data_IF_917179324594
#
_entry.id   IF_917179324594
#
_cell.length_a   1.000
_cell.length_b   1.000
_cell.length_c   1.000
_cell.angle_alpha   90.00
_cell.angle_beta   90.00
_cell.angle_gamma   90.00
#
_symmetry.space_group_name_H-M   'P 1'
#
loop_
_entity.id
_entity.type
_entity.pdbx_description
1 polymer ?
#
# COMPACT_ATOMS: atom_id res chain seq x y z
N UNK A 1 -8.46 -13.88 22.48
CA UNK A 1 -6.88 -13.77 22.61
C UNK A 1 -6.61 -14.13 21.16
N UNK A 2 -7.51 -14.69 20.05
CA UNK A 2 -6.70 -14.61 18.38
C UNK A 2 -6.79 -13.42 17.68
N UNK A 3 -8.18 -12.44 18.22
CA UNK A 3 -8.23 -10.91 17.31
C UNK A 3 -7.24 -10.02 17.61
N UNK A 4 -6.75 -10.01 18.87
CA UNK A 4 -6.20 -8.66 18.74
C UNK A 4 -4.29 -9.46 18.12
N UNK A 5 -4.10 -10.56 17.91
CA UNK A 5 -2.93 -10.66 17.35
C UNK A 5 -3.01 -10.65 15.90
N UNK A 6 -4.18 -10.53 15.47
CA UNK A 6 -4.33 -10.62 13.71
C UNK A 6 -4.37 -9.00 13.46
N UNK A 7 -4.67 -7.90 14.27
CA UNK A 7 -4.38 -7.07 14.05
C UNK A 7 -3.21 -6.01 13.78
N UNK A 8 -2.78 -6.79 14.97
CA UNK A 8 -0.79 -6.49 15.12
C UNK A 8 -0.09 -6.79 13.96
N UNK A 9 -0.16 -8.22 13.71
CA UNK A 9 0.06 -8.59 12.93
C UNK A 9 -0.14 -7.86 11.07
N UNK A 10 -1.78 -7.54 11.21
CA UNK A 10 -2.08 -6.83 9.92
C UNK A 10 -1.07 -5.76 9.94
N UNK A 11 -1.05 -4.49 10.91
CA UNK A 11 -0.58 -3.18 11.01
C UNK A 11 0.98 -3.42 10.15
N UNK A 12 1.85 -4.36 11.09
CA UNK A 12 2.69 -4.49 10.75
C UNK A 12 2.85 -4.79 9.45
N UNK A 13 2.51 -6.28 8.33
CA UNK A 13 2.23 -6.58 7.26
C UNK A 13 2.39 -5.06 6.37
N UNK A 14 0.84 -3.93 6.87
CA UNK A 14 0.75 -2.76 6.24
C UNK A 14 1.78 -1.94 6.11
N UNK A 15 2.50 -1.90 7.52
CA UNK A 15 3.68 -0.54 7.56
C UNK A 15 4.69 -0.97 6.20
N UNK A 16 5.14 -2.33 6.52
CA UNK A 16 6.20 -3.05 5.56
C UNK A 16 6.08 -2.71 3.97
N UNK A 17 4.54 -3.21 3.74
CA UNK A 17 3.87 -2.55 2.70
C UNK A 17 4.26 -1.32 1.81
N UNK A 18 3.59 -0.40 2.92
CA UNK A 18 3.98 0.85 2.59
C UNK A 18 5.07 1.70 2.40
N UNK A 19 6.15 0.92 3.10
CA UNK A 19 7.71 0.85 3.24
C UNK A 19 8.36 0.90 1.91
N UNK A 20 8.11 -0.79 1.28
CA UNK A 20 8.13 -1.00 0.41
C UNK A 20 7.89 -0.29 -0.75
N UNK A 21 6.70 0.38 -0.95
CA UNK A 21 6.24 1.13 -1.96
C UNK A 21 6.76 2.41 -1.95
N UNK A 22 6.93 2.91 -0.82
CA UNK A 22 7.44 3.99 -0.72
C UNK A 22 8.11 4.48 -1.25
N UNK A 23 9.62 3.10 -0.71
CA UNK A 23 11.45 3.11 -1.37
C UNK A 23 11.19 3.26 -3.12
N UNK A 24 10.27 2.36 -3.67
CA UNK A 24 10.16 2.60 -4.94
C UNK A 24 9.73 3.26 -6.08
N UNK A 25 9.09 4.29 -5.35
CA UNK A 25 8.63 5.90 -5.93
C UNK A 25 10.06 6.86 -5.08
N UNK A 26 10.12 6.95 -4.44
CA UNK A 26 11.55 7.80 -4.07
C UNK A 26 12.67 7.19 -4.76
N UNK A 27 13.43 5.89 -4.98
CA UNK A 27 13.71 5.73 -5.80
C UNK A 27 13.85 5.96 -7.65
N UNK A 28 12.09 6.43 -7.72
CA UNK A 28 11.91 6.51 -9.31
C UNK A 28 11.66 5.36 -10.22
N UNK A 29 11.78 4.48 -9.34
CA UNK A 29 10.90 2.63 -10.09
C UNK A 29 9.49 2.91 -10.55
N UNK A 30 8.94 4.30 -9.75
CA UNK A 30 7.39 4.09 -9.95
C UNK A 30 6.98 5.40 -10.29
N UNK A 31 7.04 6.00 -11.18
CA UNK A 31 7.57 8.00 -11.64
C UNK A 31 6.26 8.59 -11.05
N UNK A 32 6.01 9.84 -10.96
CA UNK A 32 5.40 10.80 -10.33
C UNK A 32 4.43 10.75 -11.41
N UNK A 33 3.08 10.40 -11.22
CA UNK A 33 2.12 10.33 -12.58
C UNK A 33 1.45 8.71 -13.13
N UNK A 34 2.32 8.23 -12.39
CA UNK A 34 1.81 6.49 -12.42
C UNK A 34 1.04 6.47 -11.84
N UNK A 35 0.37 4.84 -12.36
CA UNK A 35 -0.89 4.27 -11.52
C UNK A 35 -0.64 3.11 -11.39
N UNK A 36 -0.55 3.19 -9.45
CA UNK A 36 -0.07 1.55 -8.96
C UNK A 36 -0.82 0.68 -9.58
N UNK A 37 -0.49 -0.53 -9.58
CA UNK A 37 -0.96 -1.57 -9.75
C UNK A 37 -2.68 -1.80 -8.76
N UNK A 38 -3.65 -2.91 -9.10
CA UNK A 38 -4.74 -2.68 -8.06
C UNK A 38 -4.40 -3.23 -6.44
N UNK A 39 -5.40 -3.29 -6.14
CA UNK A 39 -5.34 -4.02 -4.88
C UNK A 39 -5.11 -5.49 -4.84
N UNK A 40 -5.73 -6.12 -5.66
CA UNK A 40 -5.91 -7.23 -5.49
C UNK A 40 -4.22 -7.47 -5.77
N UNK A 41 -3.85 -7.39 -7.39
CA UNK A 41 -2.71 -7.14 -7.44
C UNK A 41 -1.52 -6.91 -6.59
N UNK A 42 -1.57 -5.78 -5.64
CA UNK A 42 -0.69 -5.62 -4.62
C UNK A 42 -0.92 -6.44 -3.98
N UNK A 43 -1.82 -7.20 -3.56
CA UNK A 43 -2.14 -8.20 -2.65
C UNK A 43 -0.99 -9.56 -2.98
N UNK A 44 -0.94 -9.88 -4.15
CA UNK A 44 -0.84 -11.34 -4.86
C UNK A 44 1.08 -10.44 -5.23
N UNK A 45 1.18 -9.43 -5.12
CA UNK A 45 2.82 -8.99 -5.41
C UNK A 45 3.38 -9.14 -4.25
N UNK A 46 2.63 -9.02 -2.99
CA UNK A 46 3.50 -8.37 -1.75
C UNK A 46 3.10 -9.57 -1.08
N UNK A 47 2.34 -10.90 -1.26
CA UNK A 47 1.70 -12.03 -0.21
C UNK A 47 0.59 -11.18 0.70
N UNK A 48 0.08 -10.38 0.56
CA UNK A 48 -0.49 -10.02 1.56
C UNK A 48 -1.96 -9.72 1.17
N UNK A 49 -2.48 -9.65 2.27
CA UNK A 49 -4.30 -9.12 2.56
C UNK A 49 -4.49 -8.03 1.29
N UNK A 50 -5.53 -7.73 1.16
CA UNK A 50 -5.95 -6.85 0.76
C UNK A 50 -6.53 -5.49 1.56
N UNK A 51 -6.55 -6.09 2.74
CA UNK A 51 -7.25 -5.21 3.97
C UNK A 51 -5.34 -4.42 4.82
N UNK A 52 -5.00 -4.96 4.21
CA UNK A 52 -3.24 -4.93 4.35
C UNK A 52 -2.57 -3.52 3.63
N UNK A 53 -3.28 -4.06 1.82
CA UNK A 53 -3.14 -3.37 1.26
C UNK A 53 -3.92 -1.74 1.09
N UNK A 54 -4.89 -1.86 1.73
CA UNK A 54 -5.34 -0.67 1.87
C UNK A 54 -5.34 0.52 2.98
N UNK A 55 -4.22 -0.46 4.04
CA UNK A 55 -3.95 0.33 5.36
C UNK A 55 -2.04 0.87 4.49
N UNK A 56 -1.66 0.33 3.92
CA UNK A 56 -0.67 0.77 3.26
C UNK A 56 -0.58 2.02 2.67
N UNK A 57 -1.76 1.96 1.61
CA UNK A 57 -1.98 3.13 0.68
C UNK A 57 -2.51 3.93 1.57
N UNK A 58 -3.08 4.26 2.23
CA UNK A 58 -3.90 5.13 3.63
C UNK A 58 -2.22 6.03 3.65
N UNK A 59 -1.28 5.03 4.23
CA UNK A 59 -0.15 5.45 5.11
C UNK A 59 0.39 6.46 3.84
N UNK A 60 0.76 6.13 2.66
CA UNK A 60 1.65 6.23 1.61
C UNK A 60 0.58 7.74 1.04
N UNK A 61 -0.67 7.75 1.16
CA UNK A 61 -1.21 9.11 0.89
C UNK A 61 -1.56 9.96 2.09
N UNK A 62 -1.85 9.73 3.37
CA UNK A 62 -1.36 10.61 4.36
C UNK A 62 0.31 11.32 4.16
N UNK A 63 1.02 10.54 3.76
CA UNK A 63 2.60 11.27 3.41
C UNK A 63 2.36 11.82 1.72
N UNK A 64 1.61 12.10 1.32
CA UNK A 64 1.47 12.65 0.01
C UNK A 64 2.25 12.02 -1.37
N UNK A 65 2.43 10.67 -0.87
CA UNK A 65 3.42 9.96 -1.81
C UNK A 65 2.43 9.34 -3.47
N UNK A 66 1.17 9.19 -2.74
CA UNK A 66 0.30 8.89 -3.90
C UNK A 66 -1.41 9.55 -3.19
N UNK A 67 -1.86 9.97 -4.41
CA UNK A 67 -3.62 9.95 -4.24
C UNK A 67 -4.29 8.71 -4.87
N UNK A 68 -5.43 8.11 -4.13
CA UNK A 68 -5.93 7.22 -4.15
C UNK A 68 -7.50 8.14 -4.95
N UNK A 69 -7.82 7.82 -6.27
CA UNK A 69 -9.05 8.25 -6.63
C UNK A 69 -9.98 7.32 -7.43
N UNK A 70 -11.63 7.12 -7.13
CA UNK A 70 -12.34 6.70 -7.39
C UNK A 70 -12.26 6.11 -9.09
N UNK A 71 -12.30 4.62 -9.54
CA UNK A 71 -12.64 4.29 -10.72
C UNK A 71 -11.27 4.64 -11.29
N UNK A 72 -10.26 5.08 -10.83
CA UNK A 72 -9.10 5.41 -11.59
C UNK A 72 -7.87 4.32 -10.91
N UNK A 73 -8.00 4.12 -9.96
CA UNK A 73 -7.07 3.78 -9.25
C UNK A 73 -6.30 4.88 -8.02
N UNK A 74 -4.66 4.14 -7.61
CA UNK A 74 -3.92 4.91 -6.76
C UNK A 74 -2.49 5.53 -7.32
N UNK A 75 -3.00 6.79 -7.47
CA UNK A 75 -1.73 7.53 -8.80
C UNK A 75 -0.40 8.25 -8.05
N UNK A 76 0.49 7.86 -8.22
CA UNK A 76 1.77 8.69 -7.51
C UNK A 76 2.26 10.06 -7.69
#
# INVERSE_FOLDING_TARGET
MDQQQRIIANRNLSYKLAEAIGRRILEGETAPGDILPGEVELGEMYGVSRTAVREAIKMLAAKGLVLPRPRIGTRV
#
